data_IF_473981147329
#
_entry.id   IF_473981147329
#
_cell.length_a   1.000
_cell.length_b   1.000
_cell.length_c   1.000
_cell.angle_alpha   90.00
_cell.angle_beta   90.00
_cell.angle_gamma   90.00
#
_symmetry.space_group_name_H-M   'P 1'
#
loop_
_entity.id
_entity.type
_entity.pdbx_description
1 polymer ?
#
# COMPACT_ATOMS: atom_id res chain seq x y z
N UNK A 1 59.23 -47.68 -12.15
CA UNK A 1 59.29 -46.48 -12.10
C UNK A 1 57.59 -46.12 -11.40
N UNK A 2 57.83 -45.97 -10.09
CA UNK A 2 56.68 -45.84 -9.16
C UNK A 2 56.44 -43.96 -8.93
N UNK A 3 54.92 -43.87 -9.60
CA UNK A 3 54.74 -42.28 -8.94
C UNK A 3 53.77 -42.32 -8.10
N UNK A 4 54.20 -41.51 -6.78
CA UNK A 4 53.43 -41.62 -5.32
C UNK A 4 53.05 -40.26 -5.95
N UNK A 5 50.67 -40.55 -5.64
CA UNK A 5 49.97 -39.47 -6.05
C UNK A 5 50.48 -38.88 -4.22
N UNK A 6 50.78 -37.42 -4.24
CA UNK A 6 50.20 -36.87 -2.82
C UNK A 6 49.03 -36.54 -2.59
N UNK A 7 48.69 -36.46 -1.55
CA UNK A 7 47.49 -36.49 -1.06
C UNK A 7 47.29 -34.74 -0.63
N UNK A 8 46.13 -33.76 -1.04
CA UNK A 8 45.85 -33.10 -0.71
C UNK A 8 45.02 -32.98 0.40
N UNK A 9 45.58 -32.15 1.78
CA UNK A 9 44.44 -31.96 2.36
C UNK A 9 43.22 -31.21 2.47
N UNK A 10 41.52 -31.91 2.79
CA UNK A 10 40.63 -31.49 2.76
C UNK A 10 40.29 -30.05 3.85
N UNK A 11 40.00 -29.29 3.34
CA UNK A 11 39.84 -28.07 4.07
C UNK A 11 38.64 -28.42 4.73
N UNK A 12 37.92 -28.15 6.20
CA UNK A 12 36.45 -28.62 6.57
C UNK A 12 35.81 -27.00 6.39
N UNK A 13 34.71 -27.12 5.73
CA UNK A 13 34.05 -26.22 5.34
C UNK A 13 33.36 -25.52 6.97
N UNK A 14 33.76 -24.17 6.94
CA UNK A 14 32.90 -23.80 8.19
C UNK A 14 31.48 -23.64 8.59
N UNK A 15 31.23 -24.17 9.96
CA UNK A 15 29.94 -24.02 10.04
C UNK A 15 29.62 -22.35 10.03
N UNK A 16 28.60 -21.68 8.79
CA UNK A 16 27.98 -20.27 8.78
C UNK A 16 27.56 -20.56 10.36
N UNK A 17 27.63 -19.47 10.98
CA UNK A 17 26.83 -19.00 12.32
C UNK A 17 25.76 -18.19 11.62
N UNK A 18 24.22 -18.40 11.91
CA UNK A 18 23.26 -17.39 11.14
C UNK A 18 23.51 -16.12 11.28
N UNK A 19 23.03 -15.16 10.36
CA UNK A 19 23.63 -13.71 10.21
C UNK A 19 22.97 -13.14 11.58
N UNK A 20 23.52 -12.49 12.35
CA UNK A 20 23.44 -11.48 13.19
C UNK A 20 23.00 -10.06 12.78
N UNK A 21 21.79 -9.70 13.39
CA UNK A 21 21.25 -8.18 12.47
C UNK A 21 22.14 -7.18 11.91
N UNK A 22 22.18 -6.64 10.73
CA UNK A 22 23.03 -6.15 10.34
C UNK A 22 22.54 -4.57 10.97
N UNK A 23 23.53 -4.50 12.10
CA UNK A 23 23.40 -3.36 12.88
C UNK A 23 23.73 -1.88 11.86
N UNK A 24 22.55 -0.88 11.80
CA UNK A 24 22.67 -0.01 11.36
C UNK A 24 23.89 1.07 11.17
N UNK A 25 24.33 1.11 9.99
CA UNK A 25 25.61 2.04 9.86
C UNK A 25 25.32 3.19 9.51
N UNK A 26 26.31 4.24 11.41
CA UNK A 26 25.59 5.70 11.43
C UNK A 26 26.17 6.45 9.87
N UNK A 27 25.69 7.68 9.47
CA UNK A 27 26.22 8.02 8.25
C UNK A 27 26.46 9.78 8.99
N UNK A 28 27.48 10.59 8.51
CA UNK A 28 27.68 11.49 8.50
C UNK A 28 28.24 11.92 10.21
N UNK A 29 27.95 13.42 11.01
CA UNK A 29 28.33 13.56 12.02
C UNK A 29 28.48 12.02 13.28
N UNK A 30 27.42 11.43 13.27
CA UNK A 30 27.07 10.45 13.51
C UNK A 30 28.33 9.08 14.16
N UNK A 31 28.18 8.72 12.79
CA UNK A 31 29.77 7.94 12.37
C UNK A 31 31.03 8.65 13.93
N UNK A 32 31.24 10.00 13.22
CA UNK A 32 32.54 10.36 13.78
C UNK A 32 32.59 9.83 15.12
N UNK A 33 33.82 9.89 15.78
CA UNK A 33 34.57 9.86 17.21
C UNK A 33 34.17 11.14 17.70
N UNK A 34 33.94 11.45 19.05
CA UNK A 34 33.59 12.42 19.69
C UNK A 34 34.81 13.52 19.72
N UNK A 35 36.10 12.77 19.69
CA UNK A 35 37.04 13.71 19.47
C UNK A 35 37.23 14.96 18.23
N UNK A 36 36.21 14.21 17.19
CA UNK A 36 35.81 14.63 15.66
C UNK A 36 34.85 15.54 15.71
N UNK A 37 33.95 14.75 16.05
CA UNK A 37 32.79 15.19 16.39
C UNK A 37 32.22 17.18 17.09
N UNK A 38 33.23 17.19 18.33
CA UNK A 38 33.51 18.33 18.84
C UNK A 38 33.44 19.23 18.40
N UNK A 39 34.15 19.28 16.91
CA UNK A 39 34.61 20.33 16.19
C UNK A 39 33.66 20.88 15.60
N UNK A 40 32.43 20.11 15.42
CA UNK A 40 31.06 20.86 15.09
C UNK A 40 30.60 21.63 16.48
N UNK A 41 29.46 22.56 15.65
CA UNK A 41 28.50 23.31 16.70
C UNK A 41 27.34 22.12 17.57
N UNK A 42 27.70 22.82 18.90
CA UNK A 42 26.48 21.78 19.30
C UNK A 42 25.33 21.29 18.92
N UNK A 43 24.76 22.76 18.04
CA UNK A 43 23.06 22.80 17.39
C UNK A 43 23.48 21.53 15.92
N UNK A 44 24.60 21.57 15.09
CA UNK A 44 24.95 20.24 14.09
C UNK A 44 24.82 19.05 14.62
N UNK A 45 25.47 18.80 16.00
CA UNK A 45 25.78 17.66 16.18
C UNK A 45 24.12 17.30 16.75
N UNK A 46 23.35 18.62 17.63
CA UNK A 46 22.14 17.92 17.68
C UNK A 46 21.25 17.47 16.48
N UNK A 47 21.19 18.72 15.41
CA UNK A 47 20.31 18.13 14.06
C UNK A 47 20.17 16.70 14.14
N UNK A 48 21.98 16.41 13.63
CA UNK A 48 22.18 15.17 13.02
C UNK A 48 21.54 14.13 14.07
N UNK A 49 22.04 14.50 14.96
CA UNK A 49 21.18 13.15 16.24
C UNK A 49 19.64 12.93 15.80
N UNK A 50 19.19 13.94 15.38
CA UNK A 50 17.81 14.28 15.61
C UNK A 50 16.72 13.76 14.25
N UNK A 51 17.24 13.96 12.98
CA UNK A 51 17.32 12.95 12.15
C UNK A 51 16.67 11.78 12.44
N UNK A 52 17.90 10.70 13.34
CA UNK A 52 17.45 9.81 13.32
C UNK A 52 16.23 8.75 14.65
N UNK A 53 15.67 10.08 15.21
CA UNK A 53 14.98 10.20 16.16
C UNK A 53 13.76 9.87 15.44
N UNK A 54 12.98 8.54 15.88
CA UNK A 54 11.64 8.56 15.43
C UNK A 54 10.68 8.09 16.33
N UNK A 55 10.88 8.36 17.70
CA UNK A 55 9.68 8.09 18.48
C UNK A 55 9.33 9.52 18.80
N UNK A 56 8.13 9.78 19.27
CA UNK A 56 7.23 10.75 19.71
C UNK A 56 7.67 11.33 21.26
N UNK A 57 8.59 9.96 21.97
CA UNK A 57 8.68 10.61 23.30
C UNK A 57 9.92 12.24 23.15
N UNK A 58 10.70 12.55 22.40
CA UNK A 58 11.13 12.94 21.71
C UNK A 58 10.85 14.64 22.14
N UNK A 59 9.61 14.82 21.77
CA UNK A 59 8.93 15.67 21.65
C UNK A 59 8.38 16.00 23.62
N UNK A 60 9.00 15.52 24.15
CA UNK A 60 8.55 15.61 25.95
C UNK A 60 9.79 16.60 26.08
N UNK A 61 10.79 16.75 25.72
CA UNK A 61 12.22 16.92 25.84
C UNK A 61 12.21 18.23 24.79
N UNK A 62 13.09 19.04 25.70
CA UNK A 62 14.56 20.16 25.25
C UNK A 62 15.74 19.80 25.12
N UNK A 63 16.07 19.27 23.86
CA UNK A 63 17.47 18.51 24.30
C UNK A 63 18.63 19.41 24.24
N UNK A 64 19.75 19.32 24.63
CA UNK A 64 20.84 20.33 24.25
C UNK A 64 22.27 19.11 24.45
N UNK A 65 23.50 20.05 23.75
CA UNK A 65 24.63 18.79 23.70
C UNK A 65 25.33 19.70 24.58
N UNK A 66 26.11 18.51 25.60
CA UNK A 66 27.27 18.82 26.90
C UNK A 66 28.48 17.90 25.67
N UNK A 67 29.72 18.96 25.96
CA UNK A 67 31.02 18.68 25.49
C UNK A 67 31.40 18.09 27.08
N UNK A 68 32.29 16.67 27.37
CA UNK A 68 32.67 16.57 28.56
C UNK A 68 34.43 16.46 28.05
N UNK A 69 35.46 17.33 28.50
CA UNK A 69 36.39 17.67 28.28
C UNK A 69 37.33 17.17 30.03
N UNK A 70 38.41 16.68 29.88
CA UNK A 70 38.90 16.40 31.05
C UNK A 70 39.92 17.28 31.70
N UNK A 71 40.63 17.58 32.43
CA UNK A 71 41.62 18.14 33.00
C UNK A 71 43.30 18.81 32.35
N UNK A 72 43.35 18.17 31.18
CA UNK A 72 44.16 18.56 30.18
C UNK A 72 43.24 19.40 28.88
N UNK A 73 42.08 19.40 29.06
CA UNK A 73 41.35 19.81 28.18
C UNK A 73 41.20 19.42 26.79
N UNK A 74 41.35 18.08 26.69
CA UNK A 74 41.25 16.77 25.66
C UNK A 74 39.60 16.63 25.84
N UNK A 75 38.69 16.15 24.82
CA UNK A 75 36.99 15.63 24.72
C UNK A 75 37.50 14.53 25.51
N UNK A 76 36.52 14.02 26.13
CA UNK A 76 36.67 12.40 26.41
C UNK A 76 35.28 11.99 25.98
N UNK A 77 33.68 12.59 25.78
CA UNK A 77 32.89 12.40 25.43
C UNK A 77 31.62 13.40 25.25
N UNK A 78 31.08 13.16 24.27
CA UNK A 78 29.92 14.38 24.07
C UNK A 78 28.39 13.10 24.47
N UNK A 79 27.72 14.20 25.14
CA UNK A 79 26.24 13.39 25.97
C UNK A 79 25.20 14.72 25.27
N UNK A 80 23.86 14.25 25.14
CA UNK A 80 22.68 14.46 25.13
C UNK A 80 21.85 14.75 26.55
N UNK A 81 21.48 16.11 26.76
CA UNK A 81 20.96 16.74 27.73
C UNK A 81 19.63 16.36 27.57
N UNK A 82 18.40 15.25 28.11
CA UNK A 82 17.01 16.30 27.86
C UNK A 82 16.62 16.45 29.00
N UNK A 83 15.92 18.25 28.70
CA UNK A 83 15.01 18.55 29.55
C UNK A 83 13.40 18.80 29.81
N UNK A 84 13.28 18.66 30.85
CA UNK A 84 11.84 18.57 30.35
C UNK A 84 11.45 20.01 30.04
N UNK A 85 10.31 19.69 29.09
CA UNK A 85 9.75 21.32 28.51
C UNK A 85 9.30 21.72 29.36
N UNK A 86 8.28 21.08 30.47
CA UNK A 86 7.40 21.66 31.53
C UNK A 86 8.23 21.89 32.48
N UNK A 87 9.48 22.27 32.63
CA UNK A 87 10.29 22.20 33.92
C UNK A 87 9.45 21.84 34.84
N UNK A 88 8.88 20.97 35.56
CA UNK A 88 8.21 19.90 36.23
C UNK A 88 9.43 19.60 37.29
N UNK A 89 9.44 20.57 38.76
CA UNK A 89 10.90 20.50 39.89
C UNK A 89 10.99 18.83 40.09
N UNK A 90 10.48 17.85 39.85
CA UNK A 90 10.50 16.22 39.94
C UNK A 90 10.92 15.54 39.10
N UNK A 91 11.08 16.62 37.54
CA UNK A 91 11.70 15.91 36.13
C UNK A 91 13.26 16.15 36.11
N UNK A 92 13.72 15.05 36.53
CA UNK A 92 15.29 15.25 36.27
C UNK A 92 15.71 15.46 34.94
N UNK A 93 16.78 15.77 34.91
CA UNK A 93 17.57 15.89 33.31
C UNK A 93 18.07 14.80 33.07
N UNK A 94 17.96 14.17 31.73
CA UNK A 94 18.28 12.83 31.64
C UNK A 94 19.29 12.75 30.87
N UNK A 95 20.51 12.15 30.69
CA UNK A 95 21.95 12.73 30.35
C UNK A 95 21.97 11.49 29.21
N UNK A 96 22.50 11.06 27.88
CA UNK A 96 22.60 10.52 26.81
C UNK A 96 24.08 10.07 25.69
N UNK A 97 24.71 8.99 26.13
CA UNK A 97 26.35 9.29 25.56
C UNK A 97 25.81 9.46 23.75
N UNK A 98 26.36 10.18 23.22
CA UNK A 98 26.17 10.33 21.61
C UNK A 98 26.52 9.09 20.79
N UNK A 99 27.31 8.58 21.35
CA UNK A 99 27.64 7.21 20.69
C UNK A 99 26.79 5.71 21.26
N UNK A 100 25.62 6.16 22.18
CA UNK A 100 25.20 4.88 22.84
C UNK A 100 23.63 5.30 22.51
N UNK A 101 23.47 5.72 21.79
CA UNK A 101 21.63 5.64 21.27
C UNK A 101 20.73 5.19 21.34
N UNK A 102 21.07 3.84 21.29
CA UNK A 102 20.32 2.35 21.72
C UNK A 102 20.18 2.35 23.41
N UNK A 103 20.68 3.54 24.50
CA UNK A 103 20.79 2.44 25.56
C UNK A 103 19.61 3.54 26.05
N UNK A 104 18.65 3.31 27.00
CA UNK A 104 18.18 4.32 27.92
C UNK A 104 16.60 5.04 27.51
N UNK A 105 16.78 4.54 26.15
CA UNK A 105 15.52 4.69 25.52
C UNK A 105 14.00 4.75 26.38
N UNK A 106 14.02 3.44 27.21
CA UNK A 106 13.09 2.93 28.28
C UNK A 106 12.89 4.09 29.50
N UNK A 107 13.82 4.37 29.93
CA UNK A 107 14.09 5.99 30.99
C UNK A 107 13.67 7.42 30.34
N UNK A 108 13.97 7.96 29.03
CA UNK A 108 12.97 8.54 28.60
C UNK A 108 11.25 8.75 28.65
N UNK A 109 11.13 7.47 28.07
CA UNK A 109 9.79 7.14 28.33
C UNK A 109 9.08 6.75 29.79
N UNK A 110 9.56 6.36 30.84
CA UNK A 110 9.21 6.08 31.98
C UNK A 110 9.26 7.60 32.92
N UNK A 111 9.65 8.13 32.61
CA UNK A 111 9.81 9.54 33.31
C UNK A 111 9.32 10.33 32.44
N UNK A 112 9.18 10.69 31.08
CA UNK A 112 8.24 11.61 30.81
C UNK A 112 6.78 11.24 30.82
N UNK A 113 6.01 9.99 30.95
CA UNK A 113 4.70 9.49 31.19
C UNK A 113 4.33 10.13 32.82
N UNK A 114 5.56 9.98 33.55
CA UNK A 114 5.37 10.30 34.99
C UNK A 114 5.23 11.68 35.22
N UNK A 115 5.84 12.45 34.43
CA UNK A 115 5.71 13.91 34.27
C UNK A 115 4.23 14.44 33.83
N UNK A 116 3.77 13.69 32.54
CA UNK A 116 2.66 14.35 31.71
C UNK A 116 1.49 13.56 32.79
N UNK A 117 1.57 12.86 33.27
CA UNK A 117 0.78 12.87 34.38
C UNK A 117 1.04 13.82 35.66
N UNK A 118 1.83 14.21 35.88
CA UNK A 118 1.97 14.85 36.96
C UNK A 118 1.52 16.37 36.47
N UNK A 119 1.69 17.19 35.71
CA UNK A 119 1.66 18.19 34.62
C UNK A 119 0.05 18.07 34.35
N UNK A 120 -0.41 17.08 34.26
CA UNK A 120 -1.83 17.70 33.72
C UNK A 120 -2.52 17.29 32.46
N UNK A 121 -1.41 17.33 31.42
CA UNK A 121 -0.90 17.10 30.12
C UNK A 121 -1.29 15.92 29.47
N UNK A 122 -1.35 14.77 30.01
CA UNK A 122 -2.52 13.37 30.03
C UNK A 122 -3.46 13.84 30.95
N UNK A 123 -5.01 14.53 30.75
CA UNK A 123 -5.56 14.01 31.51
C UNK A 123 -6.07 12.83 31.93
N UNK A 124 -6.05 12.84 33.58
CA UNK A 124 -5.61 11.80 34.26
C UNK A 124 -6.48 9.88 33.65
N UNK A 125 -5.39 10.11 32.77
CA UNK A 125 -5.58 8.26 32.92
C UNK A 125 -5.69 7.50 34.29
N UNK A 126 -6.30 8.02 35.01
CA UNK A 126 -5.98 7.04 36.19
C UNK A 126 -6.16 5.50 35.39
N UNK A 127 -5.01 4.69 35.99
CA UNK A 127 -5.56 3.06 35.39
C UNK A 127 -6.51 2.70 36.19
N UNK A 128 -7.64 3.13 35.77
CA UNK A 128 -8.55 2.29 36.61
C UNK A 128 -8.66 1.28 35.62
N UNK A 129 -8.71 -0.17 36.10
CA UNK A 129 -8.89 -0.96 34.79
C UNK A 129 -9.64 -0.99 33.92
N UNK A 130 -10.79 0.32 34.44
CA UNK A 130 -12.17 0.19 33.52
C UNK A 130 -12.26 1.36 33.18
N UNK A 131 -10.84 2.26 32.55
CA UNK A 131 -10.95 2.99 31.74
C UNK A 131 -11.88 2.69 30.52
N UNK A 132 -13.37 3.19 30.32
CA UNK A 132 -14.33 2.74 29.27
C UNK A 132 -13.53 3.59 27.79
N UNK A 133 -13.30 2.55 26.83
CA UNK A 133 -12.81 3.34 25.35
C UNK A 133 -14.01 4.06 24.73
N UNK A 134 -15.71 4.09 25.84
CA UNK A 134 -16.63 4.98 25.41
C UNK A 134 -16.80 6.47 25.86
N UNK A 135 -15.74 6.42 26.96
CA UNK A 135 -16.33 7.25 28.21
C UNK A 135 -16.86 7.02 29.24
N UNK A 136 -17.96 8.05 29.96
CA UNK A 136 -18.91 7.59 31.25
C UNK A 136 -20.06 8.10 30.29
N UNK A 137 -20.72 7.42 30.51
CA UNK A 137 -22.43 7.82 29.95
C UNK A 137 -23.00 7.69 28.27
N UNK A 138 -22.43 6.61 28.25
CA UNK A 138 -22.48 6.08 26.82
C UNK A 138 -23.77 5.24 26.75
N UNK A 139 -25.30 5.57 26.33
CA UNK A 139 -26.51 4.59 26.14
C UNK A 139 -25.95 3.52 24.97
N UNK A 140 -26.08 2.17 25.40
CA UNK A 140 -26.27 1.32 24.51
C UNK A 140 -27.25 1.74 23.01
N UNK A 141 -26.03 1.68 21.60
CA UNK A 141 -27.18 1.43 20.43
C UNK A 141 -26.51 0.31 19.42
N UNK A 142 -27.39 -0.29 19.13
CA UNK A 142 -26.84 -1.60 17.81
C UNK A 142 -25.87 -1.08 17.11
N UNK A 143 -25.73 0.22 16.17
CA UNK A 143 -24.21 0.40 15.79
C UNK A 143 -23.14 0.71 16.21
N UNK A 144 -23.33 0.64 18.07
CA UNK A 144 -22.14 1.22 18.62
C UNK A 144 -21.74 0.00 18.65
N UNK A 145 -22.40 -1.07 19.16
CA UNK A 145 -21.98 -2.31 19.53
C UNK A 145 -21.52 -3.01 18.61
N UNK A 146 -21.96 -3.00 17.03
CA UNK A 146 -21.43 -3.94 16.06
C UNK A 146 -19.96 -3.01 15.54
N UNK A 147 -19.95 -2.00 15.81
CA UNK A 147 -18.51 -1.21 15.43
C UNK A 147 -17.07 -1.23 16.54
N UNK A 148 -17.97 -1.63 17.41
CA UNK A 148 -17.03 -2.29 18.66
C UNK A 148 -16.43 -3.70 18.38
N UNK A 149 -17.31 -4.63 17.71
CA UNK A 149 -17.08 -6.01 17.43
C UNK A 149 -16.05 -5.96 16.03
N UNK A 150 -16.51 -5.08 15.13
CA UNK A 150 -15.48 -4.92 13.96
C UNK A 150 -14.12 -4.84 14.79
N UNK A 151 -13.88 -3.83 15.44
CA UNK A 151 -12.69 -3.08 15.73
C UNK A 151 -11.80 -4.41 17.01
N UNK A 152 -12.53 -5.12 17.88
CA UNK A 152 -12.44 -5.90 18.57
C UNK A 152 -11.42 -6.82 17.25
N UNK A 153 -12.24 -7.35 16.47
CA UNK A 153 -12.02 -8.20 15.34
C UNK A 153 -10.72 -7.87 14.72
N UNK A 154 -10.98 -6.56 14.30
CA UNK A 154 -9.36 -6.17 13.48
C UNK A 154 -8.41 -6.10 13.98
N UNK A 155 -8.48 -5.30 15.85
CA UNK A 155 -7.07 -5.03 16.37
C UNK A 155 -6.69 -6.35 16.60
N UNK A 156 -7.82 -7.49 17.43
CA UNK A 156 -7.25 -8.41 18.07
C UNK A 156 -6.71 -9.97 16.87
N UNK A 157 -6.85 -9.40 15.66
CA UNK A 157 -6.71 -10.49 15.09
C UNK A 157 -7.57 -12.13 14.88
N UNK A 158 -9.24 -11.68 15.58
CA UNK A 158 -10.13 -12.20 15.68
C UNK A 158 -10.85 -12.68 14.35
N UNK A 159 -11.19 -13.52 14.18
CA UNK A 159 -12.33 -14.00 12.91
C UNK A 159 -13.99 -13.65 13.66
N UNK A 160 -14.01 -12.68 12.61
CA UNK A 160 -15.39 -12.14 12.55
C UNK A 160 -16.77 -13.38 13.01
N UNK A 161 -16.29 -14.71 12.71
CA UNK A 161 -17.13 -15.46 13.47
C UNK A 161 -17.04 -15.61 14.58
N UNK A 162 -16.24 -15.14 15.86
CA UNK A 162 -16.38 -15.34 16.97
C UNK A 162 -17.18 -14.24 17.43
N UNK A 163 -18.04 -13.52 17.19
CA UNK A 163 -19.20 -12.20 17.23
C UNK A 163 -20.05 -13.82 17.29
N UNK A 164 -20.33 -14.88 17.02
CA UNK A 164 -22.02 -15.66 16.78
C UNK A 164 -21.26 -16.63 17.75
N UNK A 165 -20.26 -16.27 18.56
CA UNK A 165 -20.01 -17.89 19.28
C UNK A 165 -20.73 -17.90 20.96
N UNK A 166 -21.10 -19.33 20.84
CA UNK A 166 -22.41 -19.25 22.19
C UNK A 166 -21.92 -18.94 23.11
N UNK A 167 -20.66 -18.82 23.81
CA UNK A 167 -20.31 -18.14 24.78
C UNK A 167 -20.32 -16.45 25.03
N UNK A 168 -20.14 -15.83 23.96
CA UNK A 168 -20.11 -14.87 23.41
C UNK A 168 -21.91 -14.08 23.17
N UNK A 169 -22.60 -14.88 23.11
CA UNK A 169 -24.31 -14.78 23.42
C UNK A 169 -24.44 -14.82 24.41
N UNK A 170 -24.00 -16.12 25.49
CA UNK A 170 -23.92 -16.15 26.87
C UNK A 170 -23.81 -14.98 27.62
N UNK A 171 -22.48 -14.33 27.39
CA UNK A 171 -21.84 -13.48 27.47
C UNK A 171 -22.59 -12.39 27.57
N UNK A 172 -23.28 -11.96 26.82
CA UNK A 172 -24.00 -10.27 26.41
C UNK A 172 -25.41 -10.86 26.97
N UNK A 173 -26.30 -12.16 27.30
CA UNK A 173 -27.00 -12.26 27.47
C UNK A 173 -27.44 -12.12 29.23
N UNK A 174 -25.88 -12.59 30.15
CA UNK A 174 -25.52 -12.68 31.24
C UNK A 174 -25.58 -10.65 31.75
N UNK A 175 -25.26 -10.16 30.82
CA UNK A 175 -24.97 -8.77 31.19
C UNK A 175 -25.71 -7.84 31.00
N UNK A 176 -26.72 -8.23 29.68
CA UNK A 176 -27.99 -7.41 29.11
C UNK A 176 -29.07 -8.82 28.10
N UNK A 177 -30.20 -9.49 29.37
CA UNK A 177 -31.04 -10.37 28.51
C UNK A 177 -31.71 -9.34 27.55
N UNK A 178 -31.78 -10.33 26.45
CA UNK A 178 -32.79 -9.57 25.28
C UNK A 178 -31.88 -8.94 24.05
N UNK A 179 -30.76 -8.61 24.73
CA UNK A 179 -29.65 -8.33 23.96
C UNK A 179 -29.06 -9.34 21.98
N UNK A 180 -29.27 -8.72 21.17
CA UNK A 180 -29.06 -9.56 20.13
C UNK A 180 -27.72 -8.89 19.76
N UNK A 181 -26.68 -9.97 19.17
CA UNK A 181 -25.62 -10.26 18.32
C UNK A 181 -25.69 -10.13 17.14
N UNK A 182 -25.60 -9.28 16.81
CA UNK A 182 -24.91 -8.86 14.85
C UNK A 182 -24.26 -10.43 14.16
N UNK A 183 -24.29 -10.67 13.29
CA UNK A 183 -24.01 -11.72 12.53
C UNK A 183 -22.46 -11.62 11.90
N UNK A 184 -21.89 -12.31 12.26
CA UNK A 184 -20.20 -12.64 11.30
C UNK A 184 -20.15 -11.43 10.00
N UNK A 185 -21.20 -11.81 8.85
CA UNK A 185 -21.41 -11.20 7.83
C UNK A 185 -21.21 -9.51 8.41
N UNK A 186 -22.43 -9.40 8.59
CA UNK A 186 -22.37 -7.48 9.10
C UNK A 186 -21.53 -6.90 10.09
N UNK A 187 -20.96 -7.61 10.86
CA UNK A 187 -19.59 -7.59 11.44
C UNK A 187 -18.51 -7.05 10.46
N UNK A 188 -18.34 -7.89 9.08
CA UNK A 188 -17.19 -7.75 8.32
C UNK A 188 -18.01 -6.63 7.67
N UNK A 189 -18.91 -6.52 6.94
CA UNK A 189 -19.45 -5.55 5.86
C UNK A 189 -19.23 -4.05 6.52
N UNK A 190 -19.29 -4.13 7.91
CA UNK A 190 -19.22 -2.95 8.55
C UNK A 190 -17.68 -2.31 8.54
N UNK A 191 -16.77 -3.55 8.90
CA UNK A 191 -15.15 -3.17 8.67
C UNK A 191 -15.29 -2.58 7.12
N UNK A 192 -15.76 -3.65 6.19
CA UNK A 192 -15.17 -3.35 4.56
C UNK A 192 -15.38 -2.01 4.54
N UNK A 193 -17.17 -1.34 4.90
CA UNK A 193 -17.58 0.03 4.77
C UNK A 193 -16.67 1.07 5.23
N UNK A 194 -16.08 0.75 6.65
CA UNK A 194 -15.10 1.60 7.25
C UNK A 194 -13.81 2.34 6.15
N UNK A 195 -13.81 0.92 5.79
CA UNK A 195 -12.18 0.53 4.88
C UNK A 195 -12.41 1.54 3.82
N UNK A 196 -13.61 1.01 2.81
CA UNK A 196 -13.90 1.76 1.77
C UNK A 196 -13.87 3.04 1.83
N UNK A 197 -14.59 3.88 2.72
CA UNK A 197 -15.31 5.08 3.21
C UNK A 197 -13.91 6.10 3.33
N UNK A 198 -12.79 5.31 4.21
CA UNK A 198 -11.28 6.00 4.27
C UNK A 198 -10.67 6.02 3.12
N UNK A 199 -11.00 5.03 1.95
CA UNK A 199 -10.47 5.14 0.92
C UNK A 199 -11.34 5.68 -0.10
N UNK A 200 -12.03 5.62 -0.26
CA UNK A 200 -12.68 6.60 -1.54
C UNK A 200 -12.68 7.75 -1.71
N UNK A 201 -12.45 8.60 -0.69
CA UNK A 201 -11.93 9.93 -0.43
C UNK A 201 -10.72 10.33 -1.43
N UNK A 202 -9.76 9.22 -1.54
CA UNK A 202 -8.54 9.12 -2.39
C UNK A 202 -8.50 8.87 -3.78
N UNK A 203 -9.91 8.18 -4.13
CA UNK A 203 -10.20 8.27 -5.36
C UNK A 203 -9.30 8.69 -7.13
N UNK A 204 -9.23 9.88 -6.34
CA UNK A 204 -8.59 10.91 -7.57
C UNK A 204 -6.89 11.21 -7.47
N UNK A 205 -6.61 10.37 -6.61
CA UNK A 205 -5.07 9.72 -6.65
C UNK A 205 -4.71 9.39 -8.10
N UNK A 206 -5.81 8.49 -8.43
CA UNK A 206 -5.39 8.02 -9.83
C UNK A 206 -6.88 8.02 -10.55
N UNK A 207 -6.45 8.51 -11.60
CA UNK A 207 -7.19 8.40 -12.61
C UNK A 207 -7.71 6.75 -13.42
N UNK A 208 -7.16 5.76 -12.46
CA UNK A 208 -7.45 4.25 -12.74
C UNK A 208 -9.19 3.87 -12.40
N UNK A 209 -9.35 4.46 -11.35
CA UNK A 209 -10.34 4.11 -10.73
C UNK A 209 -11.73 4.99 -11.17
N UNK A 210 -11.26 6.21 -11.89
CA UNK A 210 -12.05 6.93 -12.74
C UNK A 210 -12.89 6.44 -13.84
N UNK A 211 -12.11 6.29 -14.60
CA UNK A 211 -11.48 4.92 -15.69
C UNK A 211 -12.24 3.72 -16.43
N UNK A 212 -12.02 3.29 -14.81
CA UNK A 212 -12.58 1.93 -14.80
C UNK A 212 -14.24 2.08 -14.50
N UNK A 213 -14.27 3.13 -13.64
CA UNK A 213 -16.27 2.86 -13.30
C UNK A 213 -16.78 3.43 -14.60
N UNK A 214 -16.08 4.30 -15.57
CA UNK A 214 -16.44 5.05 -16.74
C UNK A 214 -16.62 3.54 -17.99
N UNK A 215 -15.43 2.80 -17.48
CA UNK A 215 -15.71 1.84 -18.56
C UNK A 215 -16.70 1.08 -17.98
N UNK A 216 -17.22 0.43 -16.98
CA UNK A 216 -18.27 -0.06 -16.70
C UNK A 216 -19.81 0.32 -17.71
N UNK A 217 -20.57 -0.42 -18.22
CA UNK A 217 -21.48 0.19 -19.16
C UNK A 217 -22.88 0.62 -18.63
N UNK A 218 -22.69 -0.13 -17.49
CA UNK A 218 -24.01 -0.07 -16.62
C UNK A 218 -24.24 1.14 -15.90
N UNK A 219 -22.64 1.79 -15.25
CA UNK A 219 -22.41 3.20 -14.85
C UNK A 219 -22.18 4.21 -15.29
N UNK A 220 -21.06 4.24 -16.46
CA UNK A 220 -20.92 5.08 -17.15
C UNK A 220 -20.44 6.13 -16.35
N UNK A 221 -20.59 7.84 -16.70
CA UNK A 221 -20.65 8.88 -16.09
C UNK A 221 -22.43 9.13 -15.06
N UNK A 222 -22.76 8.25 -14.92
CA UNK A 222 -24.34 8.34 -14.23
C UNK A 222 -24.15 8.56 -12.97
N UNK A 223 -23.17 7.42 -12.58
CA UNK A 223 -22.47 6.98 -11.56
C UNK A 223 -22.35 7.76 -10.70
N UNK A 224 -20.93 8.72 -11.68
CA UNK A 224 -20.18 10.27 -10.81
C UNK A 224 -21.71 11.46 -10.49
N UNK A 225 -22.54 11.89 -11.65
CA UNK A 225 -23.43 12.17 -11.15
C UNK A 225 -24.39 12.20 -10.16
N UNK A 226 -24.62 11.08 -10.16
CA UNK A 226 -25.11 10.33 -8.50
C UNK A 226 -24.99 10.65 -7.19
N UNK A 227 -23.78 10.20 -7.65
CA UNK A 227 -22.29 10.51 -6.47
C UNK A 227 -21.83 11.82 -6.05
N UNK A 228 -22.75 12.79 -7.14
CA UNK A 228 -22.28 14.62 -7.15
C UNK A 228 -21.00 14.70 -7.42
N UNK A 229 -20.24 14.26 -8.06
CA UNK A 229 -19.35 14.60 -8.28
C UNK A 229 -19.27 15.47 -10.27
N UNK A 230 -17.93 16.10 -9.81
CA UNK A 230 -18.12 16.66 -11.16
C UNK A 230 -17.37 15.95 -12.76
N UNK A 231 -19.05 16.42 -13.26
CA UNK A 231 -18.72 15.03 -14.50
C UNK A 231 -18.01 15.80 -15.57
N UNK A 232 -18.14 16.89 -16.05
CA UNK A 232 -17.19 17.75 -16.39
C UNK A 232 -15.72 17.51 -16.92
N UNK A 233 -15.36 17.61 -15.37
CA UNK A 233 -13.99 17.07 -15.21
C UNK A 233 -13.20 16.03 -15.57
N UNK A 234 -13.78 15.10 -15.26
CA UNK A 234 -13.99 13.52 -15.38
C UNK A 234 -14.27 12.98 -16.82
N UNK A 235 -15.15 13.47 -17.19
CA UNK A 235 -15.27 13.38 -18.93
C UNK A 235 -13.80 13.75 -19.56
N UNK A 236 -13.27 15.04 -19.17
CA UNK A 236 -12.07 15.66 -19.60
C UNK A 236 -11.39 14.59 -19.56
N UNK A 237 -10.91 14.18 -18.83
CA UNK A 237 -10.03 13.36 -18.29
C UNK A 237 -9.88 11.87 -18.86
N UNK A 238 -11.15 11.16 -18.88
CA UNK A 238 -11.43 10.18 -19.69
C UNK A 238 -10.98 10.22 -21.39
N UNK A 239 -11.78 11.48 -21.83
CA UNK A 239 -11.30 11.56 -23.04
C UNK A 239 -9.66 12.10 -23.83
N UNK A 240 -8.84 12.83 -22.51
CA UNK A 240 -7.33 13.13 -22.76
C UNK A 240 -6.83 11.35 -22.85
N UNK A 241 -6.94 10.53 -21.79
CA UNK A 241 -6.38 9.40 -21.45
C UNK A 241 -6.12 8.33 -22.90
N UNK A 242 -7.59 8.75 -22.84
CA UNK A 242 -7.96 7.64 -24.68
C UNK A 242 -6.92 7.85 -25.86
N UNK A 243 -7.15 9.07 -25.87
CA UNK A 243 -6.35 9.96 -26.75
C UNK A 243 -5.00 9.66 -26.63
N UNK A 244 -4.47 9.13 -25.95
CA UNK A 244 -3.39 9.31 -25.28
C UNK A 244 -2.78 7.61 -25.29
N UNK A 245 -3.63 7.24 -24.99
CA UNK A 245 -3.03 5.50 -24.92
C UNK A 245 -3.61 4.59 -25.66
N UNK A 246 -4.57 5.10 -26.39
CA UNK A 246 -4.89 4.21 -27.59
C UNK A 246 -5.65 4.98 -28.93
N UNK A 247 -4.35 5.54 -29.30
CA UNK A 247 -4.70 6.80 -30.24
C UNK A 247 -5.06 5.82 -31.89
N UNK A 248 -5.71 6.54 -32.55
CA UNK A 248 -6.19 5.87 -33.74
C UNK A 248 -4.70 5.58 -35.01
N UNK A 249 -4.76 4.40 -35.76
CA UNK A 249 -3.88 3.63 -35.87
C UNK A 249 -3.73 4.49 -37.62
N UNK A 250 -4.94 4.96 -37.99
CA UNK A 250 -4.80 5.83 -39.39
C UNK A 250 -4.18 7.52 -38.91
N UNK A 251 -4.20 7.75 -37.55
CA UNK A 251 -3.98 8.93 -37.83
C UNK A 251 -2.32 8.78 -36.75
N UNK A 252 -1.42 7.92 -36.65
CA UNK A 252 -0.45 7.35 -36.71
C UNK A 252 0.71 8.27 -38.09
N UNK A 253 0.04 7.77 -39.11
CA UNK A 253 0.91 7.81 -39.93
C UNK A 253 0.58 8.90 -40.60
N UNK A 254 -0.18 10.34 -40.18
CA UNK A 254 0.21 11.73 -40.86
C UNK A 254 0.88 12.35 -39.77
N UNK A 255 1.24 11.97 -38.29
CA UNK A 255 2.05 12.59 -37.47
C UNK A 255 3.20 12.62 -38.20
N UNK A 256 3.79 11.26 -38.83
CA UNK A 256 5.55 10.89 -39.03
C UNK A 256 5.91 11.56 -40.13
N UNK A 257 4.91 12.39 -41.07
CA UNK A 257 5.43 12.63 -42.05
C UNK A 257 5.63 13.98 -42.39
N UNK A 258 5.54 14.90 -41.37
CA UNK A 258 6.10 16.52 -40.90
C UNK A 258 7.42 17.07 -40.66
N UNK A 259 8.01 16.64 -41.26
CA UNK A 259 9.66 16.84 -41.31
C UNK A 259 10.19 16.81 -42.44
N UNK A 260 9.78 17.55 -43.56
CA UNK A 260 10.63 18.08 -44.52
C UNK A 260 10.32 19.24 -44.91
N UNK A 261 11.29 20.29 -44.85
CA UNK A 261 11.48 21.61 -44.77
C UNK A 261 11.21 21.58 -46.20
N UNK A 262 10.53 22.87 -47.11
CA UNK A 262 10.61 23.44 -47.58
C UNK A 262 9.56 24.77 -48.03
N UNK A 263 10.00 25.79 -48.82
CA UNK A 263 9.13 27.12 -48.47
C UNK A 263 8.38 27.59 -49.47
N UNK A 264 7.15 27.79 -49.64
CA UNK A 264 6.58 28.68 -50.44
C UNK A 264 5.02 29.11 -50.01
N UNK A 265 5.43 30.42 -50.29
CA UNK A 265 4.48 31.23 -50.44
C UNK A 265 2.79 31.36 -49.45
N UNK A 266 2.37 32.53 -48.88
CA UNK A 266 1.06 32.92 -48.08
C UNK A 266 0.38 33.52 -49.55
N UNK A 267 0.05 33.04 -50.56
CA UNK A 267 -0.48 33.69 -51.52
C UNK A 267 -1.56 32.94 -52.47
N UNK A 268 -1.71 31.83 -52.41
CA UNK A 268 -2.95 30.99 -52.72
C UNK A 268 -3.89 30.10 -52.07
N UNK A 269 -4.63 31.31 -51.76
CA UNK A 269 -6.05 30.84 -50.89
C UNK A 269 -7.10 31.68 -52.18
N UNK A 270 -7.40 30.91 -53.26
CA UNK A 270 -8.46 30.47 -53.86
C UNK A 270 -9.23 29.53 -53.84
N UNK A 271 -10.12 29.07 -53.32
CA UNK A 271 -11.71 27.86 -54.06
C UNK A 271 -10.86 26.73 -54.00
N UNK A 272 -11.08 25.99 -52.40
CA UNK A 272 -10.97 24.72 -52.39
C UNK A 272 -13.01 24.99 -51.70
N UNK A 273 -13.86 24.20 -52.23
CA UNK A 273 -15.07 24.57 -51.32
C UNK A 273 -15.18 23.34 -51.02
N UNK A 274 -15.68 23.47 -49.84
CA UNK A 274 -15.95 22.92 -48.23
C UNK A 274 -16.77 21.51 -48.84
N UNK A 275 -16.59 20.53 -49.16
CA UNK A 275 -17.10 19.48 -49.13
C UNK A 275 -17.42 19.26 -47.70
N UNK A 276 -18.57 19.11 -47.22
CA UNK A 276 -18.67 18.72 -46.16
C UNK A 276 -19.06 17.49 -46.32
N UNK A 277 -17.72 16.33 -46.09
CA UNK A 277 -18.04 15.23 -45.88
C UNK A 277 -18.43 15.06 -44.56
N UNK A 278 -19.81 14.18 -44.87
CA UNK A 278 -20.86 13.57 -43.44
C UNK A 278 -19.76 12.39 -42.90
N UNK A 279 -18.60 13.23 -41.78
CA UNK A 279 -17.92 12.14 -40.73
C UNK A 279 -18.89 11.15 -40.40
N UNK A 280 -18.99 10.36 -40.97
CA UNK A 280 -19.47 8.70 -40.06
C UNK A 280 -19.00 8.83 -38.90
N UNK A 281 -20.41 9.20 -38.16
CA UNK A 281 -19.90 9.10 -36.19
C UNK A 281 -19.30 8.09 -36.44
N UNK A 282 -17.64 7.82 -35.53
CA UNK A 282 -17.21 6.85 -35.08
C UNK A 282 -17.64 6.40 -33.54
N UNK A 283 -17.73 4.91 -34.44
CA UNK A 283 -18.33 4.19 -33.08
C UNK A 283 -17.31 3.53 -31.91
N UNK A 284 -16.01 4.14 -32.82
CA UNK A 284 -15.14 3.22 -31.43
C UNK A 284 -14.88 4.52 -31.03
N UNK A 285 -14.68 5.70 -30.73
CA UNK A 285 -14.82 7.13 -30.08
C UNK A 285 -15.06 7.16 -28.95
N UNK A 286 -14.30 7.31 -27.73
CA UNK A 286 -14.83 7.42 -26.47
C UNK A 286 -15.81 8.73 -26.45
N UNK A 287 -15.69 9.68 -27.38
CA UNK A 287 -17.13 10.64 -27.08
C UNK A 287 -18.47 9.66 -27.69
N UNK A 288 -18.51 8.61 -28.46
CA UNK A 288 -19.97 8.24 -29.09
C UNK A 288 -20.10 7.42 -27.77
N UNK A 289 -18.73 6.77 -27.29
CA UNK A 289 -19.39 5.94 -25.99
C UNK A 289 -20.04 7.03 -24.99
N UNK A 290 -19.75 7.97 -24.62
CA UNK A 290 -20.03 8.35 -23.80
C UNK A 290 -21.34 9.10 -23.79
N UNK A 291 -21.89 9.07 -24.79
CA UNK A 291 -23.09 9.96 -25.38
C UNK A 291 -24.08 8.59 -25.19
N UNK A 292 -23.54 7.50 -25.73
CA UNK A 292 -24.74 6.69 -24.90
C UNK A 292 -24.98 6.38 -23.95
N UNK A 293 -26.68 6.10 -24.14
CA UNK A 293 -27.23 5.70 -22.75
C UNK A 293 -26.18 4.27 -21.70
N UNK A 294 -26.46 4.20 -20.22
CA UNK A 294 -26.05 3.11 -19.50
C UNK A 294 -26.31 1.93 -20.37
N UNK A 295 -25.68 0.67 -20.27
CA UNK A 295 -26.25 -0.85 -20.82
C UNK A 295 -26.87 -1.26 -19.34
N UNK A 296 -28.28 -1.80 -19.60
CA UNK A 296 -28.64 -2.89 -18.65
C UNK A 296 -28.01 -3.86 -18.04
N UNK A 297 -28.18 -4.24 -16.98
CA UNK A 297 -27.73 -5.51 -16.19
C UNK A 297 -28.06 -6.61 -16.67
N UNK A 298 -29.33 -6.77 -17.38
CA UNK A 298 -29.81 -7.71 -17.41
C UNK A 298 -29.09 -8.00 -19.20
N UNK A 299 -28.93 -7.16 -19.71
CA UNK A 299 -27.91 -7.35 -20.90
C UNK A 299 -27.00 -7.98 -20.96
N UNK A 300 -26.19 -7.04 -19.59
CA UNK A 300 -24.45 -7.52 -19.35
C UNK A 300 -24.41 -9.01 -18.84
N UNK A 301 -25.60 -9.60 -18.32
CA UNK A 301 -25.61 -10.95 -17.22
C UNK A 301 -25.74 -11.71 -19.09
N UNK A 302 -27.11 -11.40 -20.12
CA UNK A 302 -26.91 -12.29 -21.25
C UNK A 302 -25.27 -12.17 -22.20
N UNK A 303 -24.40 -11.56 -21.54
CA UNK A 303 -22.93 -11.66 -22.32
C UNK A 303 -22.28 -12.61 -21.09
N UNK A 304 -22.34 -12.65 -19.73
CA UNK A 304 -21.81 -13.03 -19.24
C UNK A 304 -20.61 -12.27 -17.89
N UNK A 305 -21.48 -10.94 -17.80
CA UNK A 305 -20.86 -10.10 -17.10
C UNK A 305 -20.50 -8.56 -18.32
N UNK A 306 -19.34 -8.12 -17.44
CA UNK A 306 -19.02 -6.89 -17.85
C UNK A 306 -17.56 -7.11 -18.80
N UNK A 307 -16.98 -7.80 -18.63
CA UNK A 307 -15.69 -8.18 -18.97
C UNK A 307 -15.72 -9.07 -20.56
N UNK A 308 -16.85 -10.38 -20.77
CA UNK A 308 -17.34 -10.68 -21.42
C UNK A 308 -17.99 -10.14 -22.93
N UNK A 309 -19.03 -8.72 -22.17
CA UNK A 309 -19.50 -8.12 -23.00
C UNK A 309 -18.37 -7.24 -23.53
N UNK A 310 -17.30 -6.26 -22.97
CA UNK A 310 -16.26 -5.80 -23.78
C UNK A 310 -15.62 -6.94 -24.79
N UNK A 311 -15.19 -8.01 -24.61
CA UNK A 311 -14.98 -8.88 -25.38
C UNK A 311 -15.64 -8.81 -26.31
N UNK A 312 -16.58 -9.07 -26.58
CA UNK A 312 -17.94 -9.33 -27.98
C UNK A 312 -17.57 -7.64 -28.65
N UNK A 313 -17.81 -6.57 -27.77
CA UNK A 313 -17.63 -5.23 -28.45
C UNK A 313 -15.82 -5.26 -29.17
N UNK A 314 -14.96 -6.21 -28.73
CA UNK A 314 -13.55 -5.76 -29.94
C UNK A 314 -13.89 -6.00 -31.31
N UNK A 315 -14.63 -6.99 -31.51
CA UNK A 315 -15.25 -6.79 -33.40
C UNK A 315 -16.02 -5.50 -34.15
N UNK A 316 -16.80 -4.58 -33.01
CA UNK A 316 -17.23 -3.26 -33.80
C UNK A 316 -16.25 -1.88 -32.77
N UNK A 317 -15.86 -2.11 -32.08
CA UNK A 317 -15.03 -0.81 -31.03
C UNK A 317 -13.80 -1.72 -30.24
N UNK A 318 -12.79 -1.63 -31.54
CA UNK A 318 -11.62 -2.45 -30.83
C UNK A 318 -10.96 -1.78 -30.04
N UNK A 319 -10.56 -0.09 -29.75
CA UNK A 319 -10.16 0.70 -29.13
C UNK A 319 -10.88 0.80 -28.11
N UNK A 320 -12.06 0.94 -28.23
CA UNK A 320 -12.94 1.30 -26.69
C UNK A 320 -12.29 -0.37 -25.89
N UNK A 321 -13.16 -1.31 -26.85
CA UNK A 321 -12.92 -2.36 -25.91
C UNK A 321 -11.36 -2.82 -25.37
N UNK A 322 -10.22 -2.20 -25.76
CA UNK A 322 -8.96 -2.65 -25.56
C UNK A 322 -8.97 -2.06 -24.38
N UNK A 323 -9.41 -0.60 -24.13
CA UNK A 323 -8.91 0.51 -22.81
C UNK A 323 -9.66 0.14 -21.63
N UNK A 324 -11.25 -0.79 -22.28
CA UNK A 324 -12.26 -1.49 -20.94
C UNK A 324 -11.46 -2.20 -19.87
N UNK A 325 -10.69 -3.66 -21.55
CA UNK A 325 -10.40 -4.48 -20.63
C UNK A 325 -9.01 -4.70 -20.30
N UNK A 326 -8.27 -3.40 -20.64
CA UNK A 326 -6.98 -2.98 -19.92
C UNK A 326 -7.32 -2.37 -18.82
N UNK A 327 -8.39 -1.78 -17.97
CA UNK A 327 -8.58 -1.41 -17.12
C UNK A 327 -9.76 -2.05 -15.89
N UNK A 328 -10.63 -2.71 -16.50
CA UNK A 328 -11.77 -3.62 -15.85
C UNK A 328 -10.66 -4.79 -15.59
N UNK A 329 -9.72 -5.74 -16.44
CA UNK A 329 -9.21 -6.59 -15.77
C UNK A 329 -8.43 -6.64 -15.15
N UNK A 330 -7.52 -5.64 -14.18
CA UNK A 330 -7.06 -5.18 -13.36
C UNK A 330 -7.31 -5.94 -12.19
N UNK A 331 -6.63 -6.02 -11.16
CA UNK A 331 -6.74 -6.86 -10.09
C UNK A 331 -7.51 -5.43 -8.86
N UNK A 332 -8.20 -5.65 -8.39
CA UNK A 332 -8.83 -5.00 -7.33
C UNK A 332 -7.86 -4.53 -5.62
N UNK A 333 -7.20 -6.38 -5.60
CA UNK A 333 -6.71 -6.17 -4.75
C UNK A 333 -5.53 -6.93 -5.07
N UNK A 334 -4.80 -6.94 -4.32
CA UNK A 334 -3.19 -7.83 -3.92
C UNK A 334 -3.81 -9.27 -3.57
N UNK A 335 -4.60 -9.88 -3.19
CA UNK A 335 -5.08 -10.79 -2.79
C UNK A 335 -4.81 -12.04 -3.39
N UNK A 336 -5.17 -11.62 -4.79
CA UNK A 336 -4.90 -12.90 -6.11
C UNK A 336 -3.84 -13.75 -5.73
N UNK A 337 -2.46 -12.28 -5.87
CA UNK A 337 -0.79 -12.53 -5.66
C UNK A 337 -0.83 -13.18 -4.10
N UNK A 338 -1.39 -12.18 -3.07
CA UNK A 338 -0.93 -13.22 -1.72
C UNK A 338 -1.45 -14.34 -1.69
N UNK A 339 -2.44 -14.91 -2.28
CA UNK A 339 -3.05 -16.46 -2.29
C UNK A 339 -2.30 -17.15 -2.88
N UNK A 340 -1.26 -16.83 -3.77
CA UNK A 340 -0.64 -17.45 -4.70
C UNK A 340 0.60 -17.65 -3.86
N UNK A 341 1.06 -16.71 -3.24
CA UNK A 341 2.57 -16.41 -2.18
C UNK A 341 2.02 -17.03 -0.90
N UNK A 342 1.11 -17.81 -0.41
CA UNK A 342 0.57 -17.80 0.46
C UNK A 342 0.94 -19.61 0.39
N UNK A 343 0.49 -19.77 -0.66
CA UNK A 343 1.13 -21.16 -1.13
C UNK A 343 2.42 -21.58 -1.28
N UNK A 344 3.19 -20.71 -1.92
CA UNK A 344 4.26 -20.28 -1.94
C UNK A 344 5.56 -20.55 -0.85
N UNK A 345 4.87 -20.14 0.58
CA UNK A 345 5.06 -20.12 1.89
C UNK A 345 5.98 -21.64 1.76
N UNK A 346 4.72 -22.46 1.86
CA UNK A 346 5.41 -24.11 2.08
C UNK A 346 6.16 -24.63 1.34
N UNK A 347 6.73 -23.77 0.35
CA UNK A 347 8.06 -24.23 -0.66
C UNK A 347 9.49 -23.06 -0.32
N UNK A 348 9.23 -22.45 0.64
CA UNK A 348 10.22 -21.28 1.13
C UNK A 348 10.03 -21.42 2.78
N UNK A 349 9.73 -22.60 3.39
CA UNK A 349 9.29 -23.32 4.83
C UNK A 349 10.90 -23.28 5.39
N UNK A 350 11.34 -22.91 6.75
CA UNK A 350 12.68 -22.98 7.21
C UNK A 350 13.41 -24.05 7.26
N UNK A 351 12.65 -25.59 6.60
CA UNK A 351 13.05 -27.01 6.09
C UNK A 351 13.68 -26.75 4.91
N UNK A 352 12.93 -26.26 3.75
CA UNK A 352 13.70 -26.41 2.33
C UNK A 352 14.43 -25.34 1.94
N UNK A 353 16.07 -26.00 2.66
CA UNK A 353 17.16 -24.94 2.86
C UNK A 353 17.13 -25.04 0.66
N UNK A 354 17.96 -23.96 0.13
CA UNK A 354 18.51 -24.34 -1.16
C UNK A 354 17.47 -24.17 -2.43
N UNK A 355 16.19 -24.02 -2.59
CA UNK A 355 15.56 -23.53 -3.71
C UNK A 355 15.91 -22.51 -4.86
N UNK A 356 16.29 -22.24 -5.80
CA UNK A 356 16.68 -20.79 -6.51
C UNK A 356 15.48 -20.53 -6.86
N UNK A 357 15.67 -19.04 -7.11
CA UNK A 357 14.67 -17.86 -7.75
C UNK A 357 13.81 -18.38 -9.07
N UNK A 358 14.58 -19.35 -9.80
CA UNK A 358 13.86 -19.32 -11.13
C UNK A 358 13.17 -21.01 -10.58
N UNK A 359 13.65 -21.68 -9.69
CA UNK A 359 12.82 -23.03 -9.68
C UNK A 359 11.64 -22.73 -8.91
N UNK A 360 11.68 -21.65 -7.86
CA UNK A 360 10.77 -21.09 -7.40
C UNK A 360 9.49 -20.34 -8.40
N UNK A 361 10.27 -19.47 -9.06
CA UNK A 361 9.27 -18.67 -10.07
C UNK A 361 8.47 -19.60 -11.04
N UNK A 362 9.30 -20.73 -11.47
CA UNK A 362 8.84 -21.92 -12.13
C UNK A 362 7.67 -22.70 -11.75
N UNK A 363 7.75 -23.03 -10.26
CA UNK A 363 6.83 -23.82 -9.49
C UNK A 363 5.69 -23.03 -9.57
N UNK A 364 5.74 -21.77 -8.86
CA UNK A 364 4.63 -21.01 -8.54
C UNK A 364 3.77 -20.45 -9.75
N UNK A 365 4.36 -20.66 -11.19
CA UNK A 365 3.75 -20.38 -12.32
C UNK A 365 2.95 -21.39 -12.71
N UNK A 366 3.65 -22.63 -12.78
CA UNK A 366 2.70 -23.76 -13.43
C UNK A 366 1.77 -23.99 -11.98
N UNK A 367 2.04 -24.05 -10.68
CA UNK A 367 1.32 -24.35 -9.66
C UNK A 367 -0.24 -23.23 -9.72
N UNK A 368 0.05 -21.73 -10.33
CA UNK A 368 -1.02 -21.01 -10.11
C UNK A 368 -1.81 -21.34 -11.29
N UNK A 369 -1.05 -21.52 -12.74
CA UNK A 369 -2.02 -21.80 -13.42
C UNK A 369 -2.76 -23.16 -13.58
N UNK A 370 -2.33 -24.28 -13.30
CA UNK A 370 -2.63 -25.51 -13.28
C UNK A 370 -4.42 -25.50 -12.71
N UNK A 371 -5.68 -26.06 -13.69
CA UNK A 371 -6.83 -26.00 -13.40
C UNK A 371 -7.49 -24.37 -13.74
N UNK A 372 -6.58 -23.90 -14.28
CA UNK A 372 -7.21 -23.03 -14.92
C UNK A 372 -7.11 -22.76 -16.67
N UNK A 373 -7.77 -21.81 -17.29
CA UNK A 373 -7.81 -22.01 -18.53
C UNK A 373 -6.49 -21.98 -19.50
N UNK A 374 -5.73 -21.45 -18.69
CA UNK A 374 -3.94 -21.51 -19.44
C UNK A 374 -3.40 -22.86 -19.23
N UNK A 375 -3.97 -23.87 -18.38
CA UNK A 375 -3.37 -24.81 -18.09
C UNK A 375 -4.60 -25.78 -17.75
N UNK A 376 -5.34 -26.59 -18.30
CA UNK A 376 -6.47 -26.47 -17.76
C UNK A 376 -6.50 -28.40 -16.59
N UNK A 377 -5.82 -29.03 -17.38
CA UNK A 377 -5.09 -30.71 -17.34
C UNK A 377 -3.97 -30.96 -17.47
N UNK A 378 -3.43 -32.34 -17.22
CA UNK A 378 -2.76 -33.11 -17.05
C UNK A 378 -2.07 -33.28 -18.90
N UNK A 379 -3.52 -33.72 -19.43
CA UNK A 379 -3.24 -33.81 -21.13
C UNK A 379 -2.67 -32.93 -21.63
N UNK A 380 -3.21 -31.59 -21.78
CA UNK A 380 -2.70 -30.28 -22.27
C UNK A 380 -1.00 -30.25 -21.95
N UNK A 381 -0.47 -29.90 -20.95
CA UNK A 381 0.67 -30.55 -19.77
C UNK A 381 1.86 -31.52 -20.73
N UNK A 382 1.10 -32.84 -20.82
CA UNK A 382 1.69 -33.98 -21.54
C UNK A 382 1.91 -33.38 -22.93
N UNK A 383 0.76 -32.80 -23.68
CA UNK A 383 0.56 -32.13 -25.39
C UNK A 383 2.00 -31.14 -25.54
N UNK A 384 1.97 -30.51 -24.22
CA UNK A 384 2.94 -29.15 -24.43
C UNK A 384 4.48 -30.08 -24.08
N UNK A 385 4.98 -30.87 -23.51
CA UNK A 385 5.98 -31.79 -23.65
C UNK A 385 6.49 -32.03 -24.26
N UNK A 386 5.50 -33.12 -25.08
CA UNK A 386 5.95 -33.97 -25.83
C UNK A 386 6.09 -33.35 -27.52
N UNK A 387 5.72 -31.96 -27.35
CA UNK A 387 5.77 -31.38 -28.56
C UNK A 387 7.63 -30.68 -28.67
N UNK A 388 7.63 -30.53 -26.90
CA UNK A 388 8.82 -29.59 -27.06
C UNK A 388 10.25 -30.53 -26.84
N UNK A 389 10.36 -32.07 -26.71
CA UNK A 389 10.99 -33.28 -26.80
C UNK A 389 11.01 -33.74 -28.46
#
# INVERSE_FOLDING_TARGET
>A
MSNTSSAQHSLTPAQLEPPRSRAKRRKGINALPDSEAAKYSPQEILNAAQETWRSDIYIHYRPEVDVIIDQEGKVVKIVFKFYCKYNEPNHHVIMRDRLRTGDGTHNLHVTAQACDVRCGALGVTSHTPNASILGSDIEYSEPLHIALLAIECARDHRSSSSVTSDLRRAEAQLLRPGTHLPTAATVSNYAALLVFDKYIGNMNESDFYTIAVVMCPDRKLKWFAESHYSVDYIRAQVIARFAELFPDADNVQQTSNQTRTDGRNIYTQRHASSSTTQVRPDIDSIHSYLETPVVPLDILWQYGGIIPYWNAQFASRPRLARMALDYLTAPASSVDAERAFSSGRLMINHLQHQVSSQTFQSQMAIGSWFGTPLLPNLHTVASIVQTRM
#
